data_IF_070404354194
#
_entry.id   IF_070404354194
#
_cell.length_a   1.000
_cell.length_b   1.000
_cell.length_c   1.000
_cell.angle_alpha   90.00
_cell.angle_beta   90.00
_cell.angle_gamma   90.00
#
_symmetry.space_group_name_H-M   'P 1'
#
loop_
_entity.id
_entity.type
_entity.pdbx_description
1 polymer ?
#
# COMPACT_ATOMS: atom_id res chain seq x y z
N UNK A 1 -1.12 -34.40 4.76
CA UNK A 1 -0.09 -33.61 4.35
C UNK A 1 -0.80 -32.36 3.72
N UNK A 2 -1.29 -31.13 4.79
CA UNK A 2 -1.90 -30.11 4.14
C UNK A 2 -0.37 -29.24 3.24
N UNK A 3 -0.66 -29.22 1.74
CA UNK A 3 0.46 -28.13 0.90
C UNK A 3 0.01 -26.84 1.96
N UNK A 4 1.21 -26.44 2.22
CA UNK A 4 0.75 -24.49 2.12
C UNK A 4 0.65 -24.18 1.40
N UNK A 5 -0.86 -23.43 2.04
CA UNK A 5 -1.30 -22.61 0.73
C UNK A 5 -0.27 -21.90 -0.35
N UNK A 6 -0.42 -22.25 -1.40
CA UNK A 6 0.60 -21.60 -1.89
C UNK A 6 0.22 -19.61 -2.00
N UNK A 7 1.07 -19.30 -2.02
CA UNK A 7 1.38 -17.90 -1.67
C UNK A 7 0.62 -17.26 -2.75
N UNK A 8 -1.25 -16.89 -2.95
CA UNK A 8 -1.74 -16.11 -4.12
C UNK A 8 -1.78 -14.75 -4.13
N UNK A 9 -0.70 -14.19 -5.33
CA UNK A 9 -1.01 -12.87 -5.07
C UNK A 9 -2.46 -11.97 -5.65
N UNK A 10 -2.90 -11.03 -4.70
CA UNK A 10 -3.64 -10.80 -5.45
C UNK A 10 -4.23 -9.88 -6.17
N UNK A 11 -5.57 -10.06 -7.60
CA UNK A 11 -5.57 -10.14 -9.00
C UNK A 11 -3.86 -10.02 -9.51
N UNK A 12 -3.34 -10.85 -9.99
CA UNK A 12 -2.15 -10.76 -10.26
C UNK A 12 -2.12 -10.73 -11.82
N UNK A 13 -3.11 -11.34 -12.78
CA UNK A 13 -3.14 -11.03 -14.14
C UNK A 13 -3.75 -9.92 -14.36
N UNK A 14 -4.90 -9.68 -13.81
CA UNK A 14 -5.75 -8.08 -13.87
C UNK A 14 -4.58 -6.90 -14.23
N UNK A 15 -3.64 -7.02 -12.54
CA UNK A 15 -2.70 -6.13 -12.85
C UNK A 15 -1.71 -5.99 -13.70
N UNK A 16 -0.88 -7.23 -13.85
CA UNK A 16 0.27 -7.78 -14.93
C UNK A 16 -0.57 -7.22 -16.26
N UNK A 17 -1.71 -7.34 -16.73
CA UNK A 17 -2.66 -7.07 -18.11
C UNK A 17 -2.96 -5.75 -17.94
N UNK A 18 -2.95 -5.11 -16.89
CA UNK A 18 -3.03 -3.47 -16.66
C UNK A 18 -2.12 -2.85 -17.25
N UNK A 19 -0.68 -3.14 -16.90
CA UNK A 19 0.81 -2.73 -17.35
C UNK A 19 1.03 -2.77 -18.95
N UNK A 20 -0.11 -3.61 -19.88
CA UNK A 20 0.34 -3.60 -20.85
C UNK A 20 1.66 -4.05 -21.59
N UNK A 21 2.31 -5.23 -20.43
CA UNK A 21 3.86 -4.95 -20.99
C UNK A 21 4.54 -5.39 -22.29
N UNK A 22 5.11 -4.26 -22.35
CA UNK A 22 5.88 -4.49 -23.68
C UNK A 22 7.26 -5.43 -23.34
N UNK A 23 7.82 -6.06 -24.54
CA UNK A 23 8.68 -7.00 -24.12
C UNK A 23 10.20 -6.36 -23.71
N UNK A 24 10.49 -5.05 -24.58
CA UNK A 24 11.63 -4.56 -24.19
C UNK A 24 11.22 -3.48 -23.31
N UNK A 25 10.48 -3.17 -22.53
CA UNK A 25 9.97 -2.37 -21.85
C UNK A 25 10.75 -1.81 -20.42
N UNK A 26 10.54 -0.77 -19.65
CA UNK A 26 10.86 -0.68 -18.37
C UNK A 26 10.13 -0.37 -17.17
N UNK A 27 9.34 -1.54 -16.03
CA UNK A 27 8.86 -1.26 -15.52
C UNK A 27 9.23 -1.30 -13.92
N UNK A 28 8.53 -0.77 -12.87
CA UNK A 28 8.49 -0.66 -12.06
C UNK A 28 7.08 -1.46 -10.77
N UNK A 29 7.79 -2.46 -9.88
CA UNK A 29 6.81 -3.05 -8.96
C UNK A 29 7.43 -2.26 -7.58
N UNK A 30 6.61 -1.33 -6.94
CA UNK A 30 6.74 -0.47 -6.35
C UNK A 30 6.67 -1.22 -5.00
N UNK A 31 6.25 -2.59 -4.55
CA UNK A 31 5.86 -3.41 -3.69
C UNK A 31 6.14 -4.92 -3.66
N UNK A 32 7.69 -4.77 -4.06
CA UNK A 32 7.65 -6.12 -4.14
C UNK A 32 7.30 -7.45 -3.12
N UNK A 33 7.05 -7.31 -1.92
CA UNK A 33 6.55 -8.19 -1.34
C UNK A 33 6.88 -9.78 -1.36
N UNK A 34 6.58 -10.50 -2.15
CA UNK A 34 7.28 -12.03 -2.36
C UNK A 34 7.60 -12.25 -4.44
N UNK A 35 7.68 -10.79 -4.79
CA UNK A 35 7.67 -11.25 -6.15
C UNK A 35 6.71 -11.77 -6.98
N UNK A 36 5.62 -11.80 -7.08
CA UNK A 36 4.49 -12.32 -7.16
C UNK A 36 4.27 -11.81 -8.44
N UNK A 37 3.93 -10.50 -8.52
CA UNK A 37 3.77 -9.85 -9.59
C UNK A 37 4.81 -9.81 -10.62
N UNK A 38 6.44 -8.92 -9.92
CA UNK A 38 7.69 -8.97 -10.12
C UNK A 38 7.70 -10.14 -11.27
N UNK A 39 7.35 -11.50 -10.85
CA UNK A 39 8.14 -12.51 -11.77
C UNK A 39 6.99 -12.63 -12.84
N UNK A 40 5.42 -12.05 -12.61
CA UNK A 40 4.71 -12.17 -14.17
C UNK A 40 4.65 -11.50 -14.85
N UNK A 41 5.42 -9.85 -14.46
CA UNK A 41 5.71 -8.75 -15.42
C UNK A 41 7.27 -9.48 -16.05
N UNK A 42 8.03 -9.65 -15.30
CA UNK A 42 9.43 -10.85 -16.02
C UNK A 42 9.02 -12.00 -16.89
N UNK A 43 8.32 -12.36 -16.78
CA UNK A 43 7.53 -13.61 -17.86
C UNK A 43 7.60 -12.84 -19.24
N UNK A 44 6.82 -11.60 -19.02
CA UNK A 44 6.81 -10.77 -20.02
C UNK A 44 7.61 -9.89 -21.20
N UNK A 45 8.66 -9.95 -19.81
CA UNK A 45 10.16 -9.17 -20.86
C UNK A 45 11.26 -9.94 -21.52
N UNK A 46 11.56 -9.55 -22.46
CA UNK A 46 12.43 -10.15 -23.26
C UNK A 46 13.55 -9.81 -22.91
N UNK A 47 15.12 -9.89 -22.83
CA UNK A 47 16.66 -9.95 -22.41
C UNK A 47 16.76 -7.53 -22.15
N UNK A 48 16.52 -7.58 -22.98
CA UNK A 48 16.28 -5.76 -23.59
C UNK A 48 15.77 -5.30 -22.30
N UNK A 49 14.19 -6.05 -21.56
CA UNK A 49 13.24 -5.39 -20.91
C UNK A 49 14.11 -5.04 -19.24
N UNK A 50 13.25 -4.26 -18.83
CA UNK A 50 13.94 -3.93 -17.11
C UNK A 50 12.61 -3.46 -16.55
N UNK A 51 12.94 -4.75 -15.22
CA UNK A 51 11.95 -4.05 -13.69
C UNK A 51 12.95 -3.92 -12.58
N UNK A 52 12.12 -2.90 -11.87
CA UNK A 52 12.96 -2.46 -10.64
C UNK A 52 11.78 -2.54 -9.15
N UNK A 53 12.57 -2.66 -8.88
CA UNK A 53 11.33 -3.43 -7.38
C UNK A 53 11.90 -2.86 -6.05
N UNK A 54 10.71 -2.00 -5.42
CA UNK A 54 11.10 -1.58 -4.01
C UNK A 54 10.52 -2.73 -3.25
N UNK A 55 10.97 -2.57 -2.07
CA UNK A 55 10.46 -2.55 -0.42
C UNK A 55 11.21 -1.95 0.73
N UNK A 56 10.47 -2.37 1.31
CA UNK A 56 10.68 -1.21 2.98
C UNK A 56 11.54 -2.50 3.96
N UNK A 57 10.06 -3.87 3.76
CA UNK A 57 10.79 -5.08 4.34
C UNK A 57 12.48 -5.56 4.04
N UNK A 58 13.19 -5.72 5.00
CA UNK A 58 14.49 -6.29 5.00
C UNK A 58 14.14 -8.22 3.56
N UNK A 59 13.34 -8.77 4.72
CA UNK A 59 12.97 -9.88 3.74
C UNK A 59 12.60 -10.19 2.83
N UNK A 60 11.80 -9.03 2.41
CA UNK A 60 11.25 -8.78 0.82
C UNK A 60 12.40 -8.75 0.03
N UNK A 61 13.61 -8.05 0.52
CA UNK A 61 14.66 -7.32 0.31
C UNK A 61 15.56 -8.44 -0.14
N UNK A 62 15.72 -9.31 0.97
CA UNK A 62 16.44 -10.92 0.61
C UNK A 62 15.89 -11.38 -0.50
N UNK A 63 14.58 -11.55 -0.52
CA UNK A 63 14.09 -12.34 -1.91
C UNK A 63 14.33 -11.70 -2.88
N UNK A 64 14.24 -10.38 -2.98
CA UNK A 64 14.42 -9.59 -4.51
C UNK A 64 16.00 -9.96 -4.70
N UNK A 65 16.76 -9.78 -3.58
CA UNK A 65 18.36 -10.21 -4.05
C UNK A 65 18.56 -11.44 -4.98
N UNK A 66 17.73 -12.38 -4.20
CA UNK A 66 18.08 -13.60 -4.56
C UNK A 66 17.50 -14.08 -6.04
N UNK A 67 16.73 -13.26 -6.10
CA UNK A 67 16.04 -13.43 -7.68
C UNK A 67 16.52 -12.59 -8.56
N UNK A 68 17.22 -11.33 -7.99
CA UNK A 68 18.00 -10.93 -9.06
C UNK A 68 19.58 -11.23 -9.54
N UNK A 69 19.76 -12.28 -8.67
CA UNK A 69 21.70 -13.40 -8.92
C UNK A 69 21.28 -14.20 -10.05
N UNK A 70 19.93 -14.81 -10.49
CA UNK A 70 19.67 -15.24 -11.86
C UNK A 70 18.85 -14.77 -12.81
N UNK A 71 18.51 -13.55 -12.08
CA UNK A 71 17.30 -12.91 -13.14
C UNK A 71 18.09 -11.13 -13.35
N UNK A 72 18.61 -11.22 -14.85
CA UNK A 72 19.52 -9.94 -15.37
C UNK A 72 18.34 -8.93 -15.70
N UNK A 73 17.00 -9.32 -16.12
CA UNK A 73 15.79 -8.38 -16.56
C UNK A 73 15.47 -7.59 -15.04
N UNK A 74 15.91 -8.14 -13.76
CA UNK A 74 15.81 -7.42 -12.30
C UNK A 74 16.81 -6.65 -12.17
N UNK A 75 17.05 -4.91 -12.76
CA UNK A 75 17.71 -4.45 -13.13
C UNK A 75 18.41 -3.82 -11.87
N UNK A 76 17.12 -3.33 -11.08
CA UNK A 76 17.79 -2.95 -9.88
C UNK A 76 16.42 -3.47 -8.45
N UNK A 77 17.55 -3.29 -7.07
CA UNK A 77 16.69 -3.75 -5.90
C UNK A 77 16.67 -2.56 -4.98
N UNK A 78 15.75 -2.36 -5.00
CA UNK A 78 16.07 -0.87 -3.85
C UNK A 78 15.19 -1.27 -2.59
N UNK A 79 15.86 -0.98 -1.18
CA UNK A 79 15.57 -0.97 -0.04
C UNK A 79 15.24 0.42 0.53
N UNK A 80 13.87 0.84 -0.31
CA UNK A 80 13.11 1.88 0.29
C UNK A 80 11.74 1.77 0.09
N UNK A 81 10.92 2.65 0.96
CA UNK A 81 9.47 2.67 0.14
C UNK A 81 9.25 3.67 -1.09
N UNK A 82 8.09 3.51 -1.42
CA UNK A 82 7.28 3.72 -2.66
C UNK A 82 7.67 5.24 -3.08
N UNK A 83 7.44 6.36 -1.74
CA UNK A 83 7.87 7.34 -2.24
C UNK A 83 9.30 7.39 -2.93
N UNK A 84 10.37 6.97 -2.86
CA UNK A 84 11.24 6.60 -3.24
C UNK A 84 11.43 6.93 -5.03
N UNK A 85 10.01 7.03 -5.53
CA UNK A 85 9.70 6.62 -6.95
C UNK A 85 10.13 8.22 -7.30
N UNK A 86 10.35 9.38 -6.50
CA UNK A 86 10.34 10.93 -6.65
C UNK A 86 12.40 10.81 -7.22
N UNK A 87 12.73 9.47 -6.72
CA UNK A 87 14.10 9.61 -6.69
C UNK A 87 14.98 9.08 -8.47
N UNK A 88 13.74 8.31 -8.93
CA UNK A 88 14.09 7.84 -9.94
C UNK A 88 14.13 9.41 -11.21
N UNK A 89 14.87 8.98 -12.87
CA UNK A 89 14.58 9.93 -13.81
C UNK A 89 13.31 10.11 -14.14
N UNK A 90 13.04 11.24 -14.94
CA UNK A 90 11.61 11.42 -15.40
C UNK A 90 11.38 10.54 -16.77
N UNK A 91 10.19 10.22 -16.67
CA UNK A 91 9.88 9.42 -18.42
C UNK A 91 10.59 8.16 -18.28
N UNK A 92 11.12 7.62 -17.25
CA UNK A 92 11.94 6.43 -16.93
C UNK A 92 11.58 4.98 -17.43
N UNK A 93 9.98 5.11 -16.97
CA UNK A 93 9.07 3.50 -16.99
C UNK A 93 8.08 3.81 -17.55
N UNK A 94 7.58 2.26 -18.34
CA UNK A 94 6.84 2.06 -18.96
C UNK A 94 5.45 1.31 -18.40
N UNK A 95 5.88 1.57 -17.22
CA UNK A 95 4.61 0.97 -16.10
C UNK A 95 4.92 0.86 -14.59
N UNK A 96 4.40 1.68 -13.79
CA UNK A 96 4.31 1.25 -12.51
C UNK A 96 3.32 0.76 -12.24
N UNK A 97 3.43 -0.40 -11.15
CA UNK A 97 2.53 -1.60 -10.03
C UNK A 97 2.71 -0.75 -8.62
N UNK A 98 1.54 -0.77 -8.23
CA UNK A 98 1.58 -0.37 -6.85
C UNK A 98 0.65 -1.28 -5.99
N UNK A 99 1.12 -2.60 -5.34
CA UNK A 99 0.52 -3.64 -4.66
C UNK A 99 0.08 -2.99 -2.73
N UNK A 100 -0.56 -2.03 -2.43
CA UNK A 100 -0.65 -1.35 -1.38
C UNK A 100 -0.56 -2.91 -0.06
N UNK A 101 -0.37 -2.40 0.91
CA UNK A 101 -0.55 -2.87 2.61
C UNK A 101 0.03 -4.11 2.55
N UNK A 102 -0.06 -5.01 3.41
CA UNK A 102 1.06 -5.91 3.87
C UNK A 102 1.19 -6.77 3.13
N UNK A 103 1.89 -7.69 3.40
CA UNK A 103 2.53 -8.68 3.01
C UNK A 103 1.67 -10.34 3.48
N UNK A 104 1.90 -10.98 2.69
CA UNK A 104 1.05 -12.12 3.80
C UNK A 104 1.81 -12.44 4.61
N UNK A 105 3.18 -12.60 4.79
CA UNK A 105 4.24 -13.25 5.35
C UNK A 105 4.57 -12.28 7.00
N UNK A 106 4.43 -11.13 6.71
CA UNK A 106 3.79 -9.71 7.79
C UNK A 106 2.63 -10.70 8.85
N UNK A 107 1.90 -10.75 7.75
CA UNK A 107 0.77 -11.15 8.90
C UNK A 107 0.68 -12.53 9.44
N UNK A 108 1.39 -13.30 8.71
CA UNK A 108 1.52 -14.75 9.32
C UNK A 108 2.83 -14.96 10.39
N UNK A 109 3.62 -14.22 10.01
CA UNK A 109 4.65 -13.54 11.32
C UNK A 109 4.39 -13.10 12.69
N UNK A 110 4.14 -13.82 13.92
CA UNK A 110 3.64 -13.10 15.11
C UNK A 110 4.69 -12.21 15.23
N UNK A 111 6.04 -12.45 15.09
CA UNK A 111 7.09 -11.62 15.69
C UNK A 111 6.89 -10.43 15.20
N UNK A 112 6.41 -9.99 14.19
CA UNK A 112 5.80 -8.72 12.89
C UNK A 112 5.44 -7.65 13.81
N UNK A 113 4.31 -8.51 14.32
CA UNK A 113 3.23 -7.78 15.35
C UNK A 113 1.97 -6.81 14.36
N UNK A 114 2.18 -7.81 13.00
CA UNK A 114 0.60 -7.05 12.41
C UNK A 114 -0.62 -7.32 12.64
N UNK A 115 -0.60 -8.84 13.42
CA UNK A 115 -2.23 -9.41 13.53
C UNK A 115 -1.88 -9.91 14.97
N UNK A 116 -3.38 -9.49 15.23
CA UNK A 116 -3.66 -10.43 16.61
C UNK A 116 -4.15 -11.83 16.43
N UNK A 117 -4.00 -12.34 15.68
CA UNK A 117 -4.77 -13.59 15.22
C UNK A 117 -3.48 -14.85 16.37
N UNK A 118 -2.07 -14.69 16.16
CA UNK A 118 -1.26 -14.74 17.07
C UNK A 118 -0.85 -13.64 18.12
N UNK A 119 -0.68 -14.24 19.59
CA UNK A 119 0.13 -13.22 19.96
C UNK A 119 2.09 -13.13 19.88
N UNK A 120 2.14 -11.62 20.00
CA UNK A 120 3.33 -11.57 19.24
C UNK A 120 4.11 -10.03 19.77
N UNK A 121 5.15 -9.67 19.66
CA UNK A 121 5.37 -8.58 20.06
C UNK A 121 4.82 -7.15 19.37
N UNK A 122 4.31 -6.34 19.95
CA UNK A 122 3.23 -5.02 19.56
C UNK A 122 4.61 -4.12 18.12
N UNK A 123 5.26 -4.67 17.52
CA UNK A 123 5.72 -4.13 16.38
C UNK A 123 4.96 -3.06 15.38
N UNK A 124 4.54 -3.85 14.24
CA UNK A 124 3.92 -2.62 13.56
C UNK A 124 4.60 -2.59 12.03
N UNK A 125 6.25 -2.17 12.48
CA UNK A 125 6.96 -1.96 11.08
C UNK A 125 7.01 -2.75 10.44
N UNK A 126 6.96 -2.26 9.01
CA UNK A 126 7.25 -2.74 7.51
C UNK A 126 8.40 -3.03 7.57
N UNK A 127 9.69 -2.03 8.15
CA UNK A 127 11.14 -1.90 8.00
C UNK A 127 11.42 -2.21 9.27
N UNK A 128 11.79 -3.16 10.41
CA UNK A 128 11.82 -3.30 11.71
C UNK A 128 13.08 -2.69 11.91
N UNK A 129 13.94 -2.46 11.01
CA UNK A 129 15.86 -1.45 11.22
C UNK A 129 15.72 -0.56 11.50
N UNK A 130 14.49 0.62 11.43
CA UNK A 130 14.49 1.87 11.73
C UNK A 130 12.89 2.12 11.99
N UNK A 131 13.24 3.53 12.52
CA UNK A 131 11.39 4.15 13.10
C UNK A 131 11.05 3.64 14.43
N UNK A 132 9.99 4.04 14.79
CA UNK A 132 9.61 3.67 16.03
C UNK A 132 8.23 2.68 16.06
N UNK A 133 8.21 1.65 16.74
CA UNK A 133 7.22 0.84 16.88
C UNK A 133 5.98 0.88 17.54
N UNK A 134 5.03 0.47 17.10
CA UNK A 134 3.73 0.50 17.91
C UNK A 134 3.64 0.25 19.72
N UNK A 135 4.49 -0.26 20.03
CA UNK A 135 4.23 -0.16 21.20
C UNK A 135 5.08 0.88 22.12
N UNK A 136 6.28 1.50 21.09
CA UNK A 136 7.40 2.84 21.87
C UNK A 136 6.28 3.62 21.44
N UNK A 137 5.21 3.66 20.32
CA UNK A 137 4.77 4.65 20.23
C UNK A 137 3.78 5.00 21.54
N UNK A 138 3.15 3.72 21.49
CA UNK A 138 1.99 4.10 22.43
C UNK A 138 2.62 3.96 23.84
N UNK A 139 3.64 4.25 24.15
CA UNK A 139 4.11 4.07 25.93
C UNK A 139 4.41 6.00 25.82
N UNK A 140 4.54 6.47 24.66
CA UNK A 140 4.64 8.31 25.08
C UNK A 140 3.60 8.68 24.47
N UNK A 141 2.60 8.30 24.00
CA UNK A 141 1.50 9.04 22.85
C UNK A 141 0.49 9.55 24.02
N UNK A 142 0.47 10.74 23.80
CA UNK A 142 -1.10 11.02 24.51
C UNK A 142 -2.39 10.13 24.07
N UNK A 143 -3.45 11.18 25.18
CA UNK A 143 -4.96 10.35 24.15
C UNK A 143 -5.46 11.33 23.44
N UNK A 144 -4.85 11.88 22.82
CA UNK A 144 -5.49 12.89 22.11
C UNK A 144 -4.77 12.33 20.86
N UNK A 145 -3.61 12.01 20.74
CA UNK A 145 -2.88 11.53 19.68
C UNK A 145 -3.30 10.54 19.47
N UNK A 146 -3.28 9.64 20.52
CA UNK A 146 -3.88 8.17 20.12
C UNK A 146 -5.29 8.33 19.31
N UNK A 147 -6.22 8.66 19.71
CA UNK A 147 -7.72 8.85 19.51
C UNK A 147 -7.59 9.66 17.96
N UNK A 148 -6.89 10.66 17.61
CA UNK A 148 -6.86 11.21 16.30
C UNK A 148 -6.22 10.23 15.23
N UNK A 149 -5.68 9.33 15.56
CA UNK A 149 -4.77 8.16 14.73
C UNK A 149 -6.01 7.09 14.46
N UNK A 150 -6.72 6.35 15.75
CA UNK A 150 -7.61 5.14 15.73
C UNK A 150 -9.00 6.21 14.48
N UNK A 151 -8.87 7.80 14.94
CA UNK A 151 -10.12 8.36 14.15
C UNK A 151 -10.10 8.37 13.02
N UNK A 152 -8.83 8.53 12.55
CA UNK A 152 -8.31 9.43 11.28
C UNK A 152 -8.02 7.60 10.16
N UNK A 153 -6.89 7.14 10.87
CA UNK A 153 -6.46 5.85 10.02
C UNK A 153 -7.74 4.77 9.85
N UNK A 154 -8.57 4.95 11.77
CA UNK A 154 -9.29 3.36 11.49
C UNK A 154 -10.64 3.78 11.02
N UNK A 155 -10.73 4.83 11.06
CA UNK A 155 -12.37 4.91 10.83
C UNK A 155 -13.12 4.89 12.17
N UNK A 156 -12.97 4.68 13.22
CA UNK A 156 -13.13 4.23 14.22
C UNK A 156 -13.81 5.25 15.26
N UNK A 157 -15.30 5.01 15.32
CA UNK A 157 -16.19 5.73 15.98
C UNK A 157 -16.00 5.71 17.74
N UNK A 158 -15.38 4.51 18.21
CA UNK A 158 -15.07 4.32 19.93
C UNK A 158 -13.41 4.84 19.85
N UNK A 159 -12.89 5.74 18.94
CA UNK A 159 -11.82 6.18 19.17
C UNK A 159 -11.04 6.96 20.30
N UNK A 160 -11.88 7.81 20.97
CA UNK A 160 -11.78 8.52 22.46
C UNK A 160 -11.73 7.20 23.29
N UNK A 161 -12.67 6.43 23.26
CA UNK A 161 -12.63 5.03 24.27
C UNK A 161 -11.68 4.24 24.68
N UNK A 162 -11.24 4.11 23.13
CA UNK A 162 -10.28 2.74 23.09
C UNK A 162 -8.62 4.11 23.58
N UNK A 163 -8.60 5.03 23.23
CA UNK A 163 -7.27 6.19 23.97
C UNK A 163 -7.64 6.09 24.83
N UNK A 164 -8.61 6.23 25.57
CA UNK A 164 -8.81 6.05 26.80
C UNK A 164 -8.42 4.86 28.23
N UNK A 165 -8.76 3.79 27.98
CA UNK A 165 -8.27 2.69 27.81
C UNK A 165 -7.31 2.32 27.93
N UNK A 166 -6.51 2.62 26.75
CA UNK A 166 -5.46 2.43 26.35
C UNK A 166 -4.49 3.33 27.49
N UNK A 167 -4.55 4.32 27.81
CA UNK A 167 -3.73 5.35 28.50
C UNK A 167 -3.96 4.48 30.29
N UNK A 168 -5.52 4.77 30.38
CA UNK A 168 -5.64 4.25 31.70
C UNK A 168 -4.67 2.58 31.83
N UNK A 169 -4.88 1.38 30.91
CA UNK A 169 -3.88 0.24 31.21
C UNK A 169 -2.46 0.64 31.25
N UNK A 170 -2.33 1.72 30.66
CA UNK A 170 -0.38 2.07 30.61
C UNK A 170 -0.20 2.75 32.04
N UNK A 171 -1.31 3.58 32.21
CA UNK A 171 -0.92 4.06 34.10
C UNK A 171 -0.89 2.46 34.94
N UNK A 172 -1.68 1.62 34.70
CA UNK A 172 -2.04 1.07 35.92
C UNK A 172 -1.55 -0.38 36.04
N UNK A 173 -0.48 -0.41 34.67
CA UNK A 173 0.47 -1.46 34.32
C UNK A 173 1.55 -2.06 33.40
N UNK A 174 2.38 -0.47 32.94
CA UNK A 174 3.33 0.00 32.31
C UNK A 174 3.04 0.10 30.68
N UNK A 175 4.01 0.01 30.18
CA UNK A 175 3.87 0.16 28.81
C UNK A 175 3.25 -1.13 27.89
N UNK A 176 2.37 -1.34 26.94
CA UNK A 176 1.55 -2.34 26.27
C UNK A 176 2.63 -2.95 25.74
N UNK A 177 2.76 -4.04 25.55
CA UNK A 177 3.98 -5.01 24.89
C UNK A 177 3.88 -6.01 23.39
N UNK A 178 2.10 -5.96 23.67
CA UNK A 178 2.02 -7.23 22.92
C UNK A 178 0.59 -7.26 22.25
N UNK A 179 0.25 -7.64 20.81
CA UNK A 179 -0.90 -7.65 20.20
C UNK A 179 -2.08 -8.52 20.76
N UNK A 180 -2.19 -9.60 21.32
CA UNK A 180 -2.97 -9.68 22.26
C UNK A 180 -3.49 -8.74 23.18
N UNK A 181 -2.60 -8.31 23.98
CA UNK A 181 -3.11 -7.21 24.89
C UNK A 181 -4.15 -5.94 24.65
N UNK A 182 -3.55 -5.47 23.41
CA UNK A 182 -3.65 -4.32 22.58
C UNK A 182 -5.02 -4.75 21.92
N UNK A 183 -5.52 -5.90 21.50
CA UNK A 183 -6.79 -6.59 20.86
C UNK A 183 -8.01 -6.56 22.61
N UNK A 184 -7.00 -7.07 23.38
CA UNK A 184 -8.12 -7.42 24.62
C UNK A 184 -8.30 -5.90 24.83
N UNK A 185 -7.65 -4.78 25.05
CA UNK A 185 -8.19 -3.68 25.89
C UNK A 185 -8.93 -3.07 24.72
N UNK A 186 -8.73 -3.27 23.47
CA UNK A 186 -9.68 -2.25 22.05
C UNK A 186 -10.91 -3.05 22.60
N UNK A 187 -11.31 -4.75 22.69
CA UNK A 187 -12.40 -5.19 22.25
C UNK A 187 -13.30 -5.19 23.96
N UNK A 188 -12.83 -4.22 25.00
CA UNK A 188 -13.26 -3.80 26.32
C UNK A 188 -13.63 -2.64 25.69
N UNK A 189 -13.23 -1.90 25.11
CA UNK A 189 -13.72 -0.20 24.58
C UNK A 189 -14.46 -0.59 23.84
N UNK A 190 -14.91 -1.34 22.76
CA UNK A 190 -15.77 -1.18 21.46
C UNK A 190 -17.28 -1.98 22.05
N UNK A 191 -18.38 -0.85 22.12
CA UNK A 191 -19.51 -1.63 22.35
C UNK A 191 -20.55 -2.53 21.88
N UNK A 192 -20.09 -2.27 20.31
CA UNK A 192 -21.21 -2.55 19.08
C UNK A 192 -20.11 -3.23 18.40
N UNK A 193 -20.41 -4.16 17.81
CA UNK A 193 -19.30 -4.93 16.61
C UNK A 193 -19.95 -5.04 15.70
N UNK A 194 -19.19 -4.93 14.28
CA UNK A 194 -19.58 -5.18 12.67
C UNK A 194 -19.46 -7.05 12.88
N UNK A 195 -20.56 -7.42 12.49
CA UNK A 195 -20.76 -8.78 12.18
C UNK A 195 -19.91 -9.06 11.48
N UNK A 196 -18.74 -10.31 11.82
CA UNK A 196 -17.61 -11.00 11.27
C UNK A 196 -16.32 -10.04 10.83
N UNK A 197 -16.23 -9.05 11.54
CA UNK A 197 -14.99 -8.29 12.14
C UNK A 197 -14.72 -7.98 13.72
N UNK A 198 -13.70 -8.35 13.82
CA UNK A 198 -12.66 -8.28 15.29
C UNK A 198 -12.77 -7.28 15.50
N UNK A 199 -13.28 -6.34 16.75
CA UNK A 199 -13.23 -4.80 17.18
C UNK A 199 -11.78 -4.72 17.07
N UNK A 200 -10.80 -5.24 17.22
CA UNK A 200 -9.24 -4.83 16.94
C UNK A 200 -9.14 -4.52 15.81
N UNK A 201 -9.48 -4.94 14.67
CA UNK A 201 -9.25 -4.75 13.23
C UNK A 201 -8.90 -3.39 12.71
N UNK A 202 -10.17 -2.23 13.31
CA UNK A 202 -9.50 -1.08 12.78
C UNK A 202 -8.27 -0.21 13.46
N UNK A 203 -8.38 -0.06 14.84
CA UNK A 203 -7.25 0.02 15.93
C UNK A 203 -6.10 -0.30 14.87
N UNK A 204 -5.64 -1.82 14.80
CA UNK A 204 -4.69 -2.46 14.41
C UNK A 204 -4.42 -1.68 13.05
N UNK A 205 -5.68 -1.36 11.93
CA UNK A 205 -5.11 -1.02 10.90
C UNK A 205 -4.67 0.83 11.25
N UNK A 206 -5.14 1.34 11.72
CA UNK A 206 -4.68 2.93 11.82
C UNK A 206 -3.74 2.86 12.68
N UNK A 207 -3.18 2.27 13.93
CA UNK A 207 -1.89 2.13 14.38
C UNK A 207 -0.88 1.87 13.22
N UNK A 208 -1.23 0.91 12.38
CA UNK A 208 -0.19 -0.05 11.36
C UNK A 208 0.12 1.17 9.94
N UNK A 209 -0.99 2.29 9.65
CA UNK A 209 -0.72 3.08 9.10
C UNK A 209 -0.35 4.51 9.44
N UNK A 210 -0.38 4.37 10.56
CA UNK A 210 0.25 5.36 10.95
C UNK A 210 1.90 5.24 11.46
N UNK A 211 2.40 4.21 11.90
CA UNK A 211 2.90 3.48 12.01
C UNK A 211 4.44 3.35 10.70
N UNK A 212 4.19 3.13 9.60
CA UNK A 212 4.28 3.44 8.56
C UNK A 212 4.19 4.21 7.51
N UNK A 213 3.99 5.49 7.96
CA UNK A 213 3.54 7.08 7.12
C UNK A 213 2.68 6.46 5.60
N UNK A 214 1.76 5.84 5.66
CA UNK A 214 1.18 4.32 4.33
C UNK A 214 0.44 5.35 3.51
N UNK A 215 -0.50 6.42 3.81
CA UNK A 215 -0.80 7.23 3.00
C UNK A 215 -0.08 8.30 2.61
N UNK A 216 0.53 8.97 3.56
CA UNK A 216 1.51 9.57 3.16
C UNK A 216 2.19 9.54 2.09
N UNK A 217 3.32 8.30 2.37
CA UNK A 217 4.13 8.18 1.40
C UNK A 217 2.64 7.69 -0.23
N UNK A 218 1.78 7.20 -0.09
CA UNK A 218 1.31 6.93 -1.03
C UNK A 218 1.01 8.36 -1.94
N UNK A 219 0.46 9.51 -1.37
CA UNK A 219 0.30 10.74 -2.08
C UNK A 219 2.00 11.19 -2.70
N UNK A 220 2.90 10.86 -1.70
CA UNK A 220 4.11 10.93 -2.85
C UNK A 220 4.52 10.67 -3.99
N UNK A 221 4.49 9.22 -3.75
CA UNK A 221 4.29 8.20 -4.96
C UNK A 221 3.32 8.41 -6.36
N UNK A 222 2.11 8.80 -5.91
CA UNK A 222 1.34 8.93 -6.87
C UNK A 222 2.12 10.30 -7.66
N UNK A 223 2.25 11.42 -7.09
CA UNK A 223 2.86 12.70 -7.34
C UNK A 223 4.00 12.02 -7.90
N UNK A 224 5.21 11.41 -7.65
CA UNK A 224 6.02 10.86 -8.38
C UNK A 224 5.97 10.38 -9.75
N UNK A 225 4.68 9.44 -9.71
CA UNK A 225 4.46 8.49 -10.83
C UNK A 225 4.18 9.30 -11.82
N UNK A 226 3.61 10.48 -11.99
CA UNK A 226 3.30 11.22 -13.19
C UNK A 226 4.43 11.84 -13.75
N UNK A 227 5.34 12.22 -13.55
CA UNK A 227 7.03 11.96 -13.79
C UNK A 227 7.88 11.12 -14.46
N UNK A 228 7.50 10.05 -13.54
CA UNK A 228 8.48 8.75 -14.12
C UNK A 228 8.17 8.16 -14.98
N UNK A 229 6.66 8.19 -15.05
CA UNK A 229 5.90 7.54 -16.20
C UNK A 229 6.82 8.11 -17.46
N UNK A 230 6.72 7.74 -18.63
CA UNK A 230 6.47 7.79 -19.94
C UNK A 230 5.50 8.20 -20.62
N UNK A 231 5.38 9.46 -21.35
CA UNK A 231 3.91 9.21 -22.43
C UNK A 231 3.61 7.87 -22.72
N UNK A 232 2.19 7.83 -22.47
CA UNK A 232 1.49 6.29 -22.47
C UNK A 232 1.72 5.17 -22.03
N UNK A 233 2.68 5.51 -20.77
CA UNK A 233 2.69 4.19 -19.75
C UNK A 233 1.63 3.88 -18.80
N UNK A 234 1.46 3.13 -17.99
CA UNK A 234 0.43 2.57 -17.06
C UNK A 234 0.76 2.78 -15.53
N UNK A 235 -0.01 3.70 -15.02
CA UNK A 235 -0.09 3.76 -13.71
C UNK A 235 -0.96 2.96 -12.89
N UNK A 236 -0.69 1.44 -12.10
CA UNK A 236 -1.38 0.50 -11.70
C UNK A 236 -1.33 0.57 -10.28
N UNK A 237 -2.46 0.81 -9.67
CA UNK A 237 -2.44 0.47 -8.30
C UNK A 237 -3.51 -0.39 -7.37
N UNK A 238 -3.78 -1.12 -6.53
CA UNK A 238 -4.08 -2.01 -5.81
C UNK A 238 -4.52 -1.46 -4.26
N UNK A 239 -5.59 -1.55 -4.12
CA UNK A 239 -6.28 -1.03 -2.61
C UNK A 239 -6.29 -1.92 -1.98
N UNK A 240 -6.45 -1.92 -0.36
CA UNK A 240 -7.06 -2.93 0.36
C UNK A 240 -8.25 -2.26 1.56
N UNK A 241 -8.06 -1.24 1.27
CA UNK A 241 -8.94 -0.56 2.39
C UNK A 241 -9.36 0.89 2.11
N UNK A 242 -10.63 1.69 2.60
CA UNK A 242 -11.24 2.70 1.83
C UNK A 242 -10.34 4.30 1.72
N UNK A 243 -9.29 4.07 2.90
CA UNK A 243 -8.37 5.48 2.92
C UNK A 243 -7.38 5.01 1.66
N UNK A 244 -6.49 4.28 1.47
CA UNK A 244 -6.02 4.16 0.17
C UNK A 244 -7.01 4.17 -0.82
N UNK A 245 -7.67 3.21 -1.28
CA UNK A 245 -8.49 3.67 -2.52
C UNK A 245 -9.56 5.28 -3.24
N UNK A 246 -9.87 5.80 -1.84
CA UNK A 246 -9.95 7.27 -1.52
C UNK A 246 -9.17 7.72 -2.47
N UNK A 247 -7.64 8.38 -1.77
CA UNK A 247 -6.45 8.83 -2.31
C UNK A 247 -6.39 8.68 -3.46
N UNK A 248 -5.77 7.16 -4.38
CA UNK A 248 -5.65 7.01 -5.27
C UNK A 248 -7.12 7.20 -6.41
N UNK A 249 -7.91 7.10 -6.09
CA UNK A 249 -9.46 7.76 -6.96
C UNK A 249 -9.23 9.40 -6.98
N UNK A 250 -9.09 9.62 -6.07
CA UNK A 250 -9.25 11.50 -5.84
C UNK A 250 -8.04 11.51 -6.60
N UNK A 251 -6.68 11.35 -6.44
CA UNK A 251 -5.66 11.44 -6.98
C UNK A 251 -5.78 10.83 -9.35
N UNK A 252 -6.22 10.11 -9.33
CA UNK A 252 -6.55 10.18 -10.69
C UNK A 252 -7.99 10.76 -11.81
N UNK A 253 -8.79 11.10 -10.71
CA UNK A 253 -9.91 12.18 -11.27
C UNK A 253 -9.50 13.44 -11.26
N UNK A 254 -8.41 14.14 -10.11
CA UNK A 254 -8.09 15.01 -10.20
C UNK A 254 -6.60 15.21 -11.94
N UNK A 255 -6.33 14.40 -11.90
CA UNK A 255 -5.37 14.25 -13.21
C UNK A 255 -6.00 13.96 -14.25
N UNK A 256 -7.51 13.12 -14.76
CA UNK A 256 -7.86 12.87 -15.82
C UNK A 256 -9.29 13.54 -15.60
N UNK A 257 -9.42 15.08 -15.19
CA UNK A 257 -10.52 15.40 -15.62
C UNK A 257 -10.78 16.80 -15.85
N UNK A 258 -10.78 17.40 -16.21
CA UNK A 258 -10.89 18.79 -16.63
C UNK A 258 -11.79 19.71 -15.42
N UNK A 259 -11.72 20.63 -15.10
CA UNK A 259 -12.41 21.55 -14.13
C UNK A 259 -13.20 22.38 -14.27
N UNK A 260 -14.24 22.38 -14.61
CA UNK A 260 -15.10 23.39 -15.78
C UNK A 260 -15.21 24.45 -14.53
N UNK A 261 -14.31 25.44 -14.85
CA UNK A 261 -14.35 26.88 -14.09
C UNK A 261 -15.72 27.70 -14.29
N UNK A 262 -16.48 27.82 -13.78
CA UNK A 262 -17.69 28.62 -13.76
C UNK A 262 -17.04 30.00 -14.30
N UNK A 263 -16.23 30.31 -13.10
CA UNK A 263 -15.43 31.65 -12.99
C UNK A 263 -14.87 31.99 -14.54
N UNK A 264 -14.55 31.53 -15.49
CA UNK A 264 -13.33 31.53 -16.15
C UNK A 264 -14.08 30.58 -17.31
N UNK A 265 -15.67 30.49 -17.85
CA UNK A 265 -15.62 30.09 -19.29
C UNK A 265 -14.96 29.76 -20.80
N UNK A 266 -14.27 30.71 -20.74
CA UNK A 266 -13.34 30.89 -21.53
C UNK A 266 -11.88 30.00 -21.54
N UNK A 267 -11.50 29.54 -20.09
CA UNK A 267 -10.33 29.06 -20.15
C UNK A 267 -9.92 28.19 -20.83
N UNK A 268 -8.63 28.14 -21.86
CA UNK A 268 -8.65 26.97 -22.04
C UNK A 268 -8.23 25.62 -21.44
N UNK A 269 -8.61 24.29 -22.37
CA UNK A 269 -8.66 22.79 -21.77
C UNK A 269 -7.55 22.81 -20.74
N UNK A 270 -7.52 22.42 -19.65
CA UNK A 270 -6.51 22.00 -19.07
C UNK A 270 -5.82 20.83 -19.39
N UNK A 271 -4.57 20.73 -20.09
CA UNK A 271 -4.07 19.31 -20.53
C UNK A 271 -4.05 18.21 -18.96
N UNK A 272 -4.65 17.14 -19.30
CA UNK A 272 -4.58 16.17 -18.67
C UNK A 272 -3.14 15.00 -18.28
N UNK A 273 -2.74 15.01 -17.27
CA UNK A 273 -1.75 13.77 -17.00
C UNK A 273 -1.85 12.98 -17.06
N UNK A 274 -3.62 11.94 -17.07
CA UNK A 274 -3.86 10.74 -16.76
C UNK A 274 -5.12 11.07 -17.99
N UNK A 275 -5.31 9.44 -18.45
CA UNK A 275 -6.37 8.98 -19.18
C UNK A 275 -6.64 7.72 -18.63
N UNK A 276 -7.68 7.32 -19.25
CA UNK A 276 -8.04 6.13 -19.40
C UNK A 276 -8.01 5.36 -18.14
N UNK A 277 -8.80 5.98 -17.16
CA UNK A 277 -9.26 5.73 -15.94
C UNK A 277 -10.03 5.00 -15.74
N UNK A 278 -9.61 3.11 -15.26
CA UNK A 278 -10.47 2.12 -15.06
C UNK A 278 -10.56 1.79 -13.75
N UNK A 279 -11.56 0.97 -13.14
CA UNK A 279 -11.90 0.45 -11.53
C UNK A 279 -11.94 -0.65 -11.74
N UNK A 280 -11.01 -1.91 -11.62
CA UNK A 280 -11.61 -3.06 -11.59
C UNK A 280 -11.44 -3.99 -10.19
N UNK A 281 -12.45 -4.73 -10.02
CA UNK A 281 -12.76 -5.59 -8.50
C UNK A 281 -12.36 -7.01 -8.49
N UNK A 282 -11.66 -7.88 -8.01
CA UNK A 282 -11.57 -9.23 -8.13
C UNK A 282 -12.43 -9.89 -8.76
N UNK A 283 -13.03 -10.99 -9.03
CA UNK A 283 -14.04 -11.92 -9.33
C UNK A 283 -14.38 -12.44 -8.74
N UNK A 284 -15.48 -13.31 -8.33
CA UNK A 284 -15.79 -14.41 -7.35
C UNK A 284 -15.35 -15.28 -6.94
N UNK A 285 -14.77 -15.71 -8.38
CA UNK A 285 -13.82 -16.72 -8.10
C UNK A 285 -12.58 -16.81 -7.03
N UNK A 286 -12.16 -15.96 -7.83
CA UNK A 286 -10.93 -15.32 -6.73
C UNK A 286 -10.47 -15.09 -5.35
N UNK A 287 -12.15 -13.81 -5.31
CA UNK A 287 -12.29 -14.13 -4.07
C UNK A 287 -12.82 -15.36 -3.20
N UNK A 288 -12.87 -16.58 -3.72
CA UNK A 288 -13.53 -17.41 -3.57
C UNK A 288 -12.08 -18.34 -2.97
N UNK A 289 -10.85 -18.51 -4.01
CA UNK A 289 -9.52 -19.26 -3.79
C UNK A 289 -8.68 -18.58 -2.78
N UNK A 290 -8.71 -17.00 -3.05
CA UNK A 290 -8.02 -15.94 -1.65
C UNK A 290 -8.76 -14.99 -1.47
N UNK A 291 -9.43 -15.44 0.21
CA UNK A 291 -10.22 -14.10 0.62
C UNK A 291 -9.79 -13.28 1.18
N UNK A 292 -8.45 -12.73 0.52
CA UNK A 292 -7.67 -11.25 0.98
C UNK A 292 -7.79 -10.70 -0.24
N UNK A 293 -8.02 -11.45 -1.30
CA UNK A 293 -9.02 -10.37 -2.18
C UNK A 293 -10.18 -9.61 -2.19
N UNK A 294 -10.68 -10.31 -0.95
CA UNK A 294 -12.24 -9.81 -0.96
C UNK A 294 -12.75 -7.98 -0.94
N UNK A 295 -11.28 -7.45 -0.04
CA UNK A 295 -11.67 -5.92 -0.16
C UNK A 295 -10.93 -5.45 -1.35
N UNK A 296 -9.81 -5.65 -2.27
CA UNK A 296 -8.94 -5.60 -2.84
C UNK A 296 -9.61 -4.42 -4.46
N UNK A 297 -9.31 -3.15 -4.46
CA UNK A 297 -9.92 -2.47 -5.83
C UNK A 297 -8.59 -2.07 -6.51
N UNK A 298 -8.70 -2.48 -7.89
CA UNK A 298 -7.94 -1.83 -8.54
C UNK A 298 -7.82 -1.30 -9.74
N UNK A 299 -7.07 0.09 -9.66
CA UNK A 299 -7.09 0.95 -10.20
C UNK A 299 -6.26 1.65 -11.46
N UNK A 300 -6.29 1.72 -12.33
CA UNK A 300 -5.44 1.98 -13.71
C UNK A 300 -5.78 3.16 -14.19
N UNK A 301 -4.48 3.81 -15.17
CA UNK A 301 -5.01 5.28 -15.64
C UNK A 301 -3.30 5.27 -16.48
N UNK A 302 -3.33 5.89 -17.81
CA UNK A 302 -2.66 6.26 -18.71
C UNK A 302 -2.01 7.37 -18.81
N UNK A 303 -0.76 7.37 -18.64
CA UNK A 303 -0.17 8.62 -18.87
C UNK A 303 -0.10 9.51 -20.17
N UNK A 304 -0.56 10.32 -20.40
CA UNK A 304 -0.69 11.27 -21.79
C UNK A 304 0.22 11.90 -22.54
N UNK A 305 0.40 12.41 -23.46
CA UNK A 305 1.41 12.79 -24.25
C UNK A 305 1.93 14.16 -23.26
N UNK A 306 1.22 14.44 -22.62
CA UNK A 306 1.82 15.72 -21.42
C UNK A 306 3.21 15.23 -21.30
N UNK A 307 4.45 16.15 -21.58
CA UNK A 307 5.62 16.60 -20.83
C UNK A 307 5.50 16.73 -19.72
N UNK A 308 6.72 15.62 -18.44
CA UNK A 308 6.64 16.01 -16.86
C UNK A 308 7.11 17.62 -16.86
N UNK A 309 8.06 18.25 -17.51
CA UNK A 309 7.96 19.93 -17.55
C UNK A 309 6.17 20.86 -18.05
N UNK A 310 5.85 20.33 -18.45
CA UNK A 310 4.39 20.57 -18.15
C UNK A 310 3.35 20.21 -17.04
N UNK A 311 4.17 19.49 -16.02
CA UNK A 311 3.25 19.69 -15.10
C UNK A 311 2.98 20.49 -13.90
N UNK A 312 2.13 21.35 -14.19
CA UNK A 312 2.25 22.52 -13.04
C UNK A 312 2.29 22.11 -11.95
N UNK A 313 2.66 23.02 -11.26
CA UNK A 313 2.54 22.44 -9.47
C UNK A 313 0.81 22.25 -8.68
#
# INVERSE_FOLDING_TARGET
>A
MQQPLAHCTVMLNEAVDALHVQADGSYIDATFGRGGHARAILERLSAAGRLTVFDKDPQAIEVARQLAASETRLHAVRHQGFAALAELPEASADGILMDLGVSSPQLEDPTRGFSFRHDGPLDMRMDPTRGQSAAEWLAGADIAEIAEVIREYGEERFAQSIAKALDRRRQERGPIGTTAELAQIVAGAVKTRQPGKDPATRTFQAIRIFINAELEELQHALKAALRVLKPGGWLVVISFHSLEDRIVKQFMAQHAKDAYDRRAPLAAPKALALAQVQRVLPSAAEVAANPRARSAVLRLAQRTALQPSELRP
#
